data_IF_199087761926
#
_entry.id   IF_199087761926
#
_cell.length_a   1.000
_cell.length_b   1.000
_cell.length_c   1.000
_cell.angle_alpha   90.00
_cell.angle_beta   90.00
_cell.angle_gamma   90.00
#
_symmetry.space_group_name_H-M   'P 1'
#
loop_
_entity.id
_entity.type
_entity.pdbx_description
1 polymer ?
#
# COMPACT_ATOMS: atom_id res chain seq x y z
N UNK A 1 6.05 2.83 -14.34
CA UNK A 1 5.44 4.24 -14.36
C UNK A 1 5.92 5.19 -13.42
N UNK A 2 5.10 4.31 -12.15
CA UNK A 2 5.52 5.16 -10.71
C UNK A 2 6.91 4.89 -10.23
N UNK A 3 7.62 3.79 -10.43
CA UNK A 3 8.81 3.92 -9.98
C UNK A 3 9.40 4.33 -11.18
N UNK A 4 9.28 4.79 -12.29
CA UNK A 4 10.20 5.99 -13.25
C UNK A 4 10.37 7.28 -12.47
N UNK A 5 9.03 7.59 -12.22
CA UNK A 5 8.90 9.09 -11.20
C UNK A 5 9.36 9.07 -10.21
N UNK A 6 9.89 7.76 -9.40
CA UNK A 6 10.02 7.95 -8.04
C UNK A 6 11.76 8.20 -8.63
N UNK A 7 12.50 7.51 -9.73
CA UNK A 7 13.55 7.58 -10.16
C UNK A 7 14.08 8.83 -10.49
N UNK A 8 13.02 9.31 -11.46
CA UNK A 8 13.42 10.61 -11.69
C UNK A 8 13.81 12.17 -10.12
N UNK A 9 12.37 12.13 -9.40
CA UNK A 9 12.59 12.39 -8.56
C UNK A 9 14.13 12.50 -7.87
N UNK A 10 14.44 11.09 -7.59
CA UNK A 10 15.93 10.86 -7.19
C UNK A 10 17.02 11.58 -7.69
N UNK A 11 17.14 11.56 -9.21
CA UNK A 11 17.94 11.95 -10.26
C UNK A 11 18.10 13.73 -10.24
N UNK A 12 16.66 14.29 -9.99
CA UNK A 12 16.73 15.79 -9.68
C UNK A 12 17.07 16.20 -8.19
N UNK A 13 16.94 15.49 -7.62
CA UNK A 13 17.50 15.63 -6.42
C UNK A 13 19.43 15.00 -6.17
N UNK A 14 19.62 14.87 -6.96
CA UNK A 14 21.34 14.65 -7.72
C UNK A 14 21.69 12.97 -7.11
N UNK A 15 20.96 11.72 -6.47
CA UNK A 15 21.15 11.05 -5.84
C UNK A 15 21.22 9.92 -7.07
N UNK A 16 21.65 8.84 -6.39
CA UNK A 16 21.34 7.82 -7.93
C UNK A 16 20.45 6.67 -7.29
N UNK A 17 19.12 6.26 -8.29
CA UNK A 17 18.27 5.55 -8.04
C UNK A 17 18.75 3.84 -8.61
N UNK A 18 18.59 3.16 -7.18
CA UNK A 18 18.51 1.68 -7.85
C UNK A 18 17.21 0.88 -7.85
N UNK A 19 17.08 0.02 -8.78
CA UNK A 19 15.23 -0.28 -8.64
C UNK A 19 15.69 -1.95 -8.56
N UNK A 20 14.79 -2.54 -7.35
CA UNK A 20 15.16 -3.96 -7.63
C UNK A 20 13.36 -4.52 -6.96
N UNK A 21 13.43 -5.93 -7.53
CA UNK A 21 12.22 -6.50 -7.41
C UNK A 21 11.76 -7.01 -5.93
N UNK A 22 10.90 -6.85 -5.01
CA UNK A 22 10.60 -7.79 -4.09
C UNK A 22 9.09 -8.21 -4.22
N UNK A 23 9.16 -9.82 -3.65
CA UNK A 23 7.92 -10.20 -3.79
C UNK A 23 6.34 -9.84 -3.69
N UNK A 24 5.48 -9.94 -4.52
CA UNK A 24 4.35 -9.30 -4.10
C UNK A 24 2.98 -10.24 -3.85
N UNK A 25 2.33 -10.43 -3.12
CA UNK A 25 1.45 -10.63 -2.28
C UNK A 25 -0.22 -10.45 -2.81
N UNK A 26 -0.64 -10.98 -3.84
CA UNK A 26 -1.96 -10.99 -4.55
C UNK A 26 -3.00 -11.81 -3.47
N UNK A 27 -4.24 -11.29 -3.32
CA UNK A 27 -4.52 -12.25 -2.40
C UNK A 27 -5.73 -12.80 -3.00
N UNK A 28 -5.94 -12.90 -4.26
CA UNK A 28 -6.81 -13.48 -4.94
C UNK A 28 -6.57 -14.25 -5.49
N UNK A 29 -4.85 -14.73 -5.72
CA UNK A 29 -4.41 -15.30 -6.41
C UNK A 29 -3.72 -16.62 -5.69
N UNK A 30 -3.48 -16.19 -4.29
CA UNK A 30 -2.58 -17.13 -3.15
C UNK A 30 -3.46 -18.14 -2.34
N UNK A 31 -2.86 -19.03 -1.90
CA UNK A 31 -3.41 -20.23 -0.55
C UNK A 31 -2.55 -20.54 -0.01
N UNK A 32 -3.06 -20.45 1.44
CA UNK A 32 -4.48 -20.60 1.93
C UNK A 32 -4.70 -18.94 1.60
N UNK A 33 -3.89 -18.72 2.22
CA UNK A 33 -3.95 -16.74 2.11
C UNK A 33 -2.07 -15.97 2.25
N UNK A 34 -2.09 -14.80 1.92
CA UNK A 34 -1.25 -14.26 1.63
C UNK A 34 -0.11 -13.75 2.58
N UNK A 35 -1.73 -13.70 4.31
CA UNK A 35 -1.04 -13.48 5.60
C UNK A 35 0.46 -14.27 5.90
N UNK A 36 0.26 -15.91 5.24
CA UNK A 36 1.22 -16.87 5.78
C UNK A 36 2.87 -16.15 4.65
N UNK A 37 2.85 -15.21 3.93
CA UNK A 37 4.21 -14.52 3.26
C UNK A 37 4.38 -13.51 3.78
N UNK A 38 3.89 -12.92 4.26
CA UNK A 38 4.08 -11.55 4.80
C UNK A 38 4.94 -11.47 5.21
N UNK A 39 5.57 -12.60 6.54
CA UNK A 39 6.95 -12.46 7.08
C UNK A 39 7.76 -12.66 6.15
N UNK A 40 7.51 -13.72 4.72
CA UNK A 40 8.71 -14.04 3.94
C UNK A 40 9.01 -12.67 3.53
N UNK A 41 8.17 -12.10 2.64
CA UNK A 41 8.10 -10.98 2.11
C UNK A 41 8.95 -9.23 3.54
N UNK A 42 8.67 -9.56 4.55
CA UNK A 42 9.44 -8.91 5.32
C UNK A 42 11.11 -9.02 5.48
N UNK A 43 11.09 -10.37 5.51
CA UNK A 43 12.70 -11.00 5.52
C UNK A 43 13.83 -10.73 4.24
N UNK A 44 12.82 -11.09 3.02
CA UNK A 44 13.46 -10.67 1.56
C UNK A 44 13.56 -9.03 1.66
N UNK A 45 12.71 -8.13 1.90
CA UNK A 45 13.26 -6.72 1.64
C UNK A 45 13.90 -6.45 3.25
N UNK A 46 14.31 -7.15 4.08
CA UNK A 46 15.45 -6.94 5.08
C UNK A 46 16.55 -7.17 4.57
N UNK A 47 16.61 -8.12 4.15
CA UNK A 47 18.03 -8.68 3.34
C UNK A 47 18.47 -7.94 2.16
N UNK A 48 17.64 -7.55 1.40
CA UNK A 48 17.90 -6.74 0.09
C UNK A 48 18.67 -5.45 0.23
N UNK A 49 17.57 -4.87 1.73
CA UNK A 49 18.22 -3.36 1.81
C UNK A 49 19.35 -3.63 2.72
N UNK A 50 19.65 -4.31 3.35
CA UNK A 50 20.89 -5.34 4.22
C UNK A 50 22.54 -5.33 2.98
N UNK A 51 21.86 -6.24 2.15
CA UNK A 51 22.46 -6.55 1.63
C UNK A 51 23.69 -5.66 0.04
N UNK A 52 22.71 -4.03 -0.28
CA UNK A 52 23.00 -3.52 -0.84
C UNK A 52 23.76 -2.39 -0.31
N UNK A 53 24.38 -1.33 -0.40
CA UNK A 53 24.76 -0.18 -0.20
C UNK A 53 24.08 1.36 -0.23
N UNK A 54 22.69 1.22 0.32
CA UNK A 54 21.57 2.02 0.02
C UNK A 54 22.04 2.90 0.95
N UNK A 55 21.82 4.63 0.83
CA UNK A 55 21.22 5.69 1.96
C UNK A 55 19.80 5.40 2.01
N UNK A 56 19.24 5.31 1.80
CA UNK A 56 17.69 5.23 1.58
C UNK A 56 16.86 4.31 1.12
N UNK A 57 15.72 3.91 1.10
CA UNK A 57 14.65 3.37 0.39
C UNK A 57 12.96 4.23 0.09
N UNK A 58 13.06 4.12 -0.82
CA UNK A 58 11.15 4.19 -1.51
C UNK A 58 10.46 2.82 -1.47
N UNK A 59 9.63 2.81 -0.89
CA UNK A 59 8.63 1.32 -1.01
C UNK A 59 7.61 1.41 -1.68
N UNK A 60 7.65 0.84 -2.83
CA UNK A 60 6.24 0.66 -3.99
C UNK A 60 5.34 -0.52 -3.59
N UNK A 61 4.96 0.33 -3.22
CA UNK A 61 3.37 -1.05 -2.46
C UNK A 61 1.84 -0.68 -3.11
N UNK A 62 1.30 -1.39 -2.53
CA UNK A 62 -0.36 -1.46 -3.07
C UNK A 62 -1.54 -2.84 -2.59
N UNK A 63 -1.09 -3.88 -2.26
CA UNK A 63 -1.67 -5.00 -1.63
C UNK A 63 -1.64 -4.79 -0.17
N UNK A 64 -3.19 -5.32 0.55
CA UNK A 64 -2.93 -5.76 1.88
C UNK A 64 -1.63 -6.24 2.81
N UNK A 65 -1.08 -6.89 2.02
CA UNK A 65 0.18 -8.04 3.13
C UNK A 65 1.24 -7.28 2.30
N UNK A 66 1.58 -6.82 1.15
CA UNK A 66 2.75 -6.22 0.60
C UNK A 66 3.47 -5.03 1.20
N UNK A 67 1.89 -4.28 1.77
CA UNK A 67 2.10 -2.93 2.52
C UNK A 67 2.93 -3.16 3.67
N UNK A 68 2.19 -3.95 4.77
CA UNK A 68 3.02 -4.08 5.76
C UNK A 68 4.29 -5.00 5.95
N UNK A 69 4.01 -5.66 5.18
CA UNK A 69 5.58 -6.65 5.09
C UNK A 69 6.37 -6.13 4.54
N UNK A 70 6.36 -4.69 3.16
CA UNK A 70 7.69 -4.35 3.31
C UNK A 70 8.27 -3.24 4.17
N UNK A 71 6.95 -2.56 4.47
CA UNK A 71 7.36 -1.76 6.07
C UNK A 71 7.90 -2.24 7.00
N UNK A 72 7.64 -3.66 7.71
CA UNK A 72 8.41 -4.59 8.37
C UNK A 72 10.16 -4.50 7.94
N UNK A 73 10.09 -5.06 7.03
CA UNK A 73 11.40 -5.26 6.45
C UNK A 73 12.50 -4.49 6.50
N UNK A 74 11.74 -2.78 6.12
CA UNK A 74 12.26 -1.47 6.31
C UNK A 74 12.52 -1.08 7.69
N UNK A 75 11.55 -1.56 8.77
CA UNK A 75 11.74 -1.02 9.75
C UNK A 75 12.45 -2.30 10.63
N UNK A 76 13.34 -2.82 10.45
CA UNK A 76 14.08 -3.68 10.73
C UNK A 76 15.98 -3.30 10.07
N UNK A 77 16.17 -2.66 9.40
CA UNK A 77 16.89 -2.06 8.52
C UNK A 77 17.23 -0.77 9.64
N UNK A 78 16.16 -0.07 9.82
CA UNK A 78 16.01 1.53 9.82
C UNK A 78 16.69 2.50 8.96
N UNK A 79 16.79 2.81 7.51
CA UNK A 79 17.14 3.50 6.87
C UNK A 79 16.07 4.63 6.57
N UNK A 80 16.50 5.70 6.36
CA UNK A 80 15.38 6.72 5.51
C UNK A 80 14.50 6.23 5.00
N UNK A 81 13.09 5.90 4.95
CA UNK A 81 12.17 5.09 4.16
C UNK A 81 11.35 5.61 3.74
N UNK A 82 10.49 5.90 2.40
CA UNK A 82 8.95 6.41 2.52
C UNK A 82 8.54 5.44 1.24
N UNK A 83 6.93 5.68 1.29
CA UNK A 83 6.14 4.66 0.85
C UNK A 83 5.51 5.77 -0.33
N UNK A 84 4.84 4.68 -1.64
CA UNK A 84 4.14 5.48 -1.96
C UNK A 84 3.35 3.89 -2.97
N UNK A 85 2.06 3.92 -2.33
CA UNK A 85 1.18 3.18 -2.39
C UNK A 85 0.62 3.29 -4.13
N UNK A 86 0.53 2.66 -4.89
CA UNK A 86 -0.01 2.43 -6.46
C UNK A 86 -1.67 3.00 -6.69
N UNK A 87 -2.44 3.21 -5.51
CA UNK A 87 -3.14 4.37 -5.15
C UNK A 87 -4.36 2.69 -5.51
N UNK A 88 -5.88 3.18 -5.29
CA UNK A 88 -7.12 2.17 -5.17
C UNK A 88 -7.42 2.77 -6.95
N UNK A 89 -8.21 1.38 -7.11
CA UNK A 89 -8.91 2.00 -8.63
C UNK A 89 -9.90 2.53 -8.49
N UNK A 90 -10.74 3.15 -10.08
CA UNK A 90 -11.85 3.97 -9.88
C UNK A 90 -13.00 3.14 -8.95
N UNK A 91 -13.54 4.19 -8.58
CA UNK A 91 -15.03 3.38 -7.66
C UNK A 91 -15.98 2.50 -9.26
N UNK A 92 -16.20 1.28 -8.77
CA UNK A 92 -16.90 0.77 -9.71
C UNK A 92 -18.35 0.88 -9.65
N UNK A 93 -18.91 1.02 -10.96
CA UNK A 93 -20.47 0.63 -11.18
C UNK A 93 -21.46 0.17 -11.70
N UNK A 94 -22.31 -0.39 -11.30
CA UNK A 94 -23.23 -1.44 -11.97
C UNK A 94 -24.69 -1.32 -11.87
N UNK A 95 -25.76 -0.69 -12.70
CA UNK A 95 -26.76 -0.33 -12.92
C UNK A 95 -27.24 0.84 -12.13
N UNK A 96 -26.38 1.72 -12.01
CA UNK A 96 -26.50 3.15 -11.58
C UNK A 96 -26.02 2.97 -9.88
N UNK A 97 -25.90 2.27 -9.39
CA UNK A 97 -25.25 1.83 -8.22
C UNK A 97 -23.50 1.56 -8.13
N UNK A 98 -23.29 2.77 -7.11
CA UNK A 98 -21.56 2.22 -6.45
C UNK A 98 -21.17 0.52 -6.28
N UNK A 99 -20.17 -0.32 -6.61
CA UNK A 99 -19.88 -1.12 -6.36
C UNK A 99 -18.85 -1.21 -5.81
N UNK A 100 -18.29 -2.58 -4.82
CA UNK A 100 -17.00 -2.40 -4.78
C UNK A 100 -16.51 -3.88 -4.73
N UNK A 101 -15.20 -4.32 -5.16
CA UNK A 101 -14.62 -5.80 -5.89
C UNK A 101 -14.72 -6.07 -4.38
N UNK A 102 -14.40 -5.55 -3.30
CA UNK A 102 -14.05 -6.78 -1.86
C UNK A 102 -15.96 -7.39 -1.12
N UNK A 103 -17.05 -6.08 -1.64
CA UNK A 103 -17.88 -6.66 -1.29
C UNK A 103 -18.91 -7.42 -2.03
N UNK A 104 -19.17 -6.34 -3.16
CA UNK A 104 -20.10 -6.81 -3.83
C UNK A 104 -19.58 -8.22 -4.65
N UNK A 105 -18.75 -8.61 -4.58
CA UNK A 105 -18.40 -9.69 -5.59
C UNK A 105 -19.28 -11.51 -4.97
N UNK A 106 -18.89 -11.18 -3.75
CA UNK A 106 -19.58 -11.94 -2.70
C UNK A 106 -21.07 -12.34 -3.01
N UNK A 107 -21.93 -11.14 -2.87
CA UNK A 107 -23.39 -10.87 -3.04
C UNK A 107 -23.66 -10.93 -5.04
N UNK A 108 -23.19 -10.53 -5.73
CA UNK A 108 -23.24 -10.81 -6.87
C UNK A 108 -23.31 -12.51 -7.12
N UNK A 109 -21.98 -13.09 -6.82
CA UNK A 109 -22.14 -14.57 -6.64
C UNK A 109 -23.31 -15.07 -6.11
N UNK A 110 -23.46 -14.94 -4.76
CA UNK A 110 -24.85 -15.33 -4.26
C UNK A 110 -26.19 -15.29 -5.09
N UNK A 111 -26.36 -14.37 -5.25
CA UNK A 111 -27.42 -14.08 -6.29
C UNK A 111 -27.27 -14.71 -7.46
N UNK A 112 -26.41 -15.10 -8.21
CA UNK A 112 -26.16 -15.65 -9.36
C UNK A 112 -26.54 -17.75 -9.03
N UNK A 113 -25.83 -18.14 -7.82
CA UNK A 113 -26.31 -19.24 -7.41
C UNK A 113 -27.63 -19.44 -7.10
N UNK A 114 -28.10 -18.64 -6.63
CA UNK A 114 -29.88 -18.46 -6.24
C UNK A 114 -30.13 -18.27 -7.47
N UNK A 115 -30.15 -17.92 -9.01
CA UNK A 115 -30.99 -17.92 -9.80
C UNK A 115 -31.47 -16.72 -10.29
N UNK A 116 -30.77 -15.97 -9.33
CA UNK A 116 -31.57 -13.99 -9.83
C UNK A 116 -30.80 -13.34 -10.33
N UNK A 117 -29.58 -13.86 -10.70
CA UNK A 117 -28.72 -13.04 -11.41
C UNK A 117 -28.18 -14.19 -12.52
N UNK A 118 -28.60 -13.46 -13.94
CA UNK A 118 -28.24 -14.22 -15.06
C UNK A 118 -26.70 -14.40 -15.11
N UNK A 119 -25.68 -15.30 -15.91
CA UNK A 119 -24.06 -15.15 -16.07
C UNK A 119 -23.87 -13.81 -16.92
N UNK A 120 -24.56 -13.74 -17.95
CA UNK A 120 -24.16 -12.68 -18.62
C UNK A 120 -24.28 -11.04 -17.27
N UNK A 121 -25.24 -10.88 -16.47
CA UNK A 121 -25.39 -9.75 -15.56
C UNK A 121 -24.05 -9.74 -14.75
N UNK A 122 -23.44 -11.52 -13.99
CA UNK A 122 -22.50 -11.47 -13.24
C UNK A 122 -21.46 -10.75 -14.43
N UNK A 123 -20.51 -11.15 -15.37
CA UNK A 123 -19.63 -11.04 -16.08
C UNK A 123 -20.03 -9.25 -16.38
N UNK A 124 -20.90 -8.96 -16.32
CA UNK A 124 -21.10 -7.36 -16.56
C UNK A 124 -20.44 -6.71 -15.39
N UNK A 125 -21.38 -6.91 -13.82
CA UNK A 125 -20.82 -6.96 -12.79
C UNK A 125 -19.27 -6.68 -12.55
N UNK A 126 -18.37 -7.70 -12.65
CA UNK A 126 -16.94 -8.42 -12.23
C UNK A 126 -16.44 -7.32 -13.57
N UNK A 127 -16.81 -7.05 -14.81
CA UNK A 127 -16.32 -6.06 -15.41
C UNK A 127 -16.60 -4.62 -14.78
N UNK A 128 -17.23 -4.48 -14.40
CA UNK A 128 -17.83 -2.38 -13.51
C UNK A 128 -16.56 -2.76 -12.92
N UNK A 129 -16.58 -3.85 -11.51
CA UNK A 129 -15.50 -3.97 -10.43
C UNK A 129 -14.35 -3.39 -10.57
N UNK A 130 -13.58 -4.11 -11.72
CA UNK A 130 -12.25 -3.73 -11.82
C UNK A 130 -11.97 -3.28 -13.11
N UNK A 131 -12.72 -1.77 -12.63
CA UNK A 131 -13.13 -0.38 -14.04
C UNK A 131 -11.35 -0.09 -14.34
N UNK A 132 -10.57 -0.14 -13.59
CA UNK A 132 -9.37 0.32 -13.85
C UNK A 132 -7.91 -0.48 -13.13
N UNK A 133 -7.01 0.04 -13.25
CA UNK A 133 -5.73 0.08 -12.73
C UNK A 133 -5.22 0.48 -11.11
N UNK A 134 -4.95 -0.03 -10.32
CA UNK A 134 -4.79 0.08 -9.13
C UNK A 134 -5.18 -1.10 -7.75
N UNK A 135 -4.92 -0.89 -6.77
CA UNK A 135 -5.26 -1.61 -5.82
C UNK A 135 -7.16 -1.73 -5.29
N UNK A 136 -7.61 -2.80 -4.68
CA UNK A 136 -9.10 -2.49 -4.23
C UNK A 136 -9.39 -1.28 -3.64
N UNK A 137 -10.18 -0.60 -4.34
CA UNK A 137 -10.94 0.44 -4.34
C UNK A 137 -11.87 0.74 -3.09
N UNK A 138 -12.28 -0.75 -2.25
CA UNK A 138 -12.82 -0.42 -1.46
C UNK A 138 -12.26 0.00 -0.17
N UNK A 139 -12.56 0.00 0.86
CA UNK A 139 -12.13 0.35 2.29
C UNK A 139 -11.94 -0.76 2.84
N UNK A 140 -11.34 -1.47 2.54
CA UNK A 140 -10.33 -2.83 2.84
C UNK A 140 -9.21 -2.80 3.39
N UNK A 141 -8.35 -3.34 3.52
CA UNK A 141 -7.29 -3.81 4.51
C UNK A 141 -6.24 -2.61 3.59
N UNK A 142 -5.83 -3.16 1.81
CA UNK A 142 -4.75 -1.76 1.16
C UNK A 142 -5.44 -0.77 1.67
N UNK A 143 -6.60 0.01 1.10
CA UNK A 143 -6.83 1.38 1.48
C UNK A 143 -6.61 1.86 2.97
N UNK A 144 -6.89 1.15 3.90
CA UNK A 144 -7.16 1.51 5.34
C UNK A 144 -5.22 1.49 5.34
N UNK A 145 -4.28 0.71 5.11
CA UNK A 145 -2.90 0.87 5.53
C UNK A 145 -2.19 1.91 4.63
N UNK A 146 -3.03 2.16 3.03
CA UNK A 146 -2.42 3.27 2.23
C UNK A 146 -2.92 4.57 3.40
N UNK A 147 -3.50 4.65 4.13
CA UNK A 147 -4.04 6.00 4.70
C UNK A 147 -3.59 5.86 6.05
N UNK A 148 -3.03 4.77 7.15
CA UNK A 148 -2.48 4.65 8.17
C UNK A 148 -0.89 4.96 7.74
N UNK A 149 -0.30 4.52 6.81
CA UNK A 149 0.80 4.84 6.26
C UNK A 149 1.17 6.09 5.77
N UNK A 150 0.17 7.00 5.73
CA UNK A 150 0.26 8.38 5.31
C UNK A 150 0.34 9.39 7.30
N UNK A 151 -0.39 8.46 8.00
CA UNK A 151 -0.79 8.73 9.52
C UNK A 151 0.38 8.88 9.91
N UNK A 152 1.39 7.58 9.94
CA UNK A 152 2.67 7.41 10.57
C UNK A 152 3.90 8.27 9.85
N UNK A 153 3.14 9.09 8.96
CA UNK A 153 4.54 10.03 8.67
C UNK A 153 5.12 9.02 7.64
N UNK A 154 4.62 8.12 6.98
CA UNK A 154 5.99 6.96 6.25
C UNK A 154 5.53 7.19 4.67
N UNK A 155 4.10 8.36 4.33
CA UNK A 155 3.77 8.42 2.81
C UNK A 155 3.88 10.18 2.73
N UNK A 156 3.81 10.65 1.50
CA UNK A 156 3.37 11.89 1.85
C UNK A 156 1.80 12.66 1.79
N UNK A 157 1.54 13.52 2.42
CA UNK A 157 0.47 13.93 2.64
C UNK A 157 -0.39 14.24 1.33
N UNK A 158 -1.50 13.57 1.42
CA UNK A 158 -2.30 13.44 0.40
C UNK A 158 -2.38 12.19 -0.43
N UNK A 159 -1.59 11.60 -0.49
CA UNK A 159 -1.19 10.45 -1.24
C UNK A 159 -2.37 9.09 -1.40
N UNK A 160 -2.58 8.48 -0.09
CA UNK A 160 -3.59 7.60 0.06
C UNK A 160 -4.78 7.47 -0.38
N UNK A 161 -5.20 8.76 -0.43
CA UNK A 161 -6.12 8.65 -1.45
C UNK A 161 -6.21 9.04 -3.40
N UNK A 162 -5.17 9.37 -3.73
CA UNK A 162 -5.27 9.52 -4.94
C UNK A 162 -5.23 8.43 -5.95
N UNK A 163 -6.22 8.06 -6.79
CA UNK A 163 -6.78 7.10 -7.91
C UNK A 163 -5.02 6.61 -8.60
N UNK A 164 -4.99 5.10 -9.02
CA UNK A 164 -3.89 4.51 -9.54
C UNK A 164 -3.49 5.05 -10.94
N UNK A 165 -4.68 5.80 -11.81
CA UNK A 165 -4.91 6.24 -13.08
C UNK A 165 -4.78 7.80 -12.97
N UNK A 166 -5.10 8.14 -11.99
CA UNK A 166 -5.22 10.15 -11.79
C UNK A 166 -3.50 10.10 -11.83
N UNK A 167 -3.23 11.48 -12.86
CA UNK A 167 -1.82 12.24 -12.87
C UNK A 167 -1.69 12.60 -11.96
N UNK A 168 -1.62 12.91 -10.84
CA UNK A 168 -1.29 13.53 -9.66
C UNK A 168 -0.39 12.15 -8.86
N UNK A 169 -1.02 10.80 -9.01
CA UNK A 169 0.12 10.01 -8.43
C UNK A 169 1.58 9.46 -8.78
N UNK A 170 1.27 10.28 -10.19
CA UNK A 170 2.84 10.02 -10.92
C UNK A 170 3.75 11.57 -10.41
N UNK A 171 2.85 12.91 -10.37
CA UNK A 171 3.62 13.73 -9.79
C UNK A 171 3.85 13.73 -8.17
N UNK A 172 3.09 12.90 -7.41
CA UNK A 172 3.33 12.69 -5.82
C UNK A 172 4.35 11.58 -5.99
N UNK A 173 4.35 10.64 -6.62
CA UNK A 173 5.89 9.58 -6.78
C UNK A 173 7.03 10.67 -6.76
N UNK A 174 7.03 11.30 -7.77
CA UNK A 174 8.16 12.13 -8.51
C UNK A 174 9.02 13.19 -7.08
N UNK A 175 7.64 13.85 -6.48
CA UNK A 175 8.09 14.37 -5.24
C UNK A 175 8.68 13.29 -3.92
N UNK A 176 7.88 12.39 -3.50
CA UNK A 176 8.63 11.21 -3.01
C UNK A 176 10.39 10.62 -3.17
N UNK A 177 10.78 11.10 -4.24
CA UNK A 177 11.78 10.67 -4.91
C UNK A 177 12.97 11.69 -4.64
N UNK A 178 11.69 13.16 -4.60
CA UNK A 178 13.29 14.21 -4.20
C UNK A 178 13.01 13.91 -2.30
N UNK A 179 11.94 13.60 -1.54
CA UNK A 179 11.89 13.51 -0.58
C UNK A 179 12.50 12.82 0.27
N UNK A 180 12.93 11.18 -0.18
CA UNK A 180 13.82 10.41 0.21
C UNK A 180 15.30 10.83 0.48
N UNK A 181 15.75 11.77 -0.68
CA UNK A 181 17.20 12.00 -0.82
C UNK A 181 17.20 13.42 0.36
N UNK A 182 15.93 13.87 0.43
CA UNK A 182 16.17 14.78 1.54
C UNK A 182 16.44 14.44 2.84
N UNK A 183 15.52 13.52 3.03
CA UNK A 183 15.40 12.66 4.12
C UNK A 183 16.60 11.96 4.59
N UNK A 184 17.08 11.68 3.63
CA UNK A 184 18.81 10.86 3.58
C UNK A 184 19.96 12.19 4.28
N UNK A 185 19.94 12.92 3.58
CA UNK A 185 20.86 14.38 4.49
C UNK A 185 20.12 14.81 5.56
N UNK A 186 19.02 15.06 6.02
CA UNK A 186 18.75 15.27 7.24
C UNK A 186 18.67 13.60 8.34
N UNK A 187 19.10 12.38 7.87
CA UNK A 187 19.66 11.33 9.10
C UNK A 187 18.32 11.19 8.99
N UNK A 188 16.95 11.27 8.83
CA UNK A 188 15.19 11.17 9.43
C UNK A 188 14.96 9.64 8.68
N UNK A 189 15.22 8.49 9.44
CA UNK A 189 14.98 7.13 9.71
C UNK A 189 13.80 7.10 10.08
N UNK A 190 13.58 5.84 9.81
CA UNK A 190 12.14 5.35 10.23
C UNK A 190 12.05 5.19 12.35
N UNK A 191 12.86 5.15 12.81
CA UNK A 191 12.63 5.03 14.48
C UNK A 191 12.67 6.32 14.62
N UNK A 192 12.64 7.86 13.68
CA UNK A 192 12.48 9.15 13.98
C UNK A 192 11.20 9.42 13.48
N UNK A 193 10.51 8.75 12.71
CA UNK A 193 9.25 9.63 12.30
C UNK A 193 8.38 8.11 13.07
N UNK A 194 8.82 7.09 13.17
CA UNK A 194 7.42 6.26 13.82
C UNK A 194 7.32 6.55 14.79
N UNK A 195 6.75 6.91 15.80
CA UNK A 195 6.26 6.90 17.39
C UNK A 195 5.51 6.24 17.92
N UNK A 196 5.43 6.07 19.34
CA UNK A 196 4.10 5.48 19.95
C UNK A 196 3.04 6.55 19.68
N UNK A 197 3.05 7.88 19.43
CA UNK A 197 2.35 8.80 19.43
C UNK A 197 2.06 8.89 17.81
N UNK A 198 2.76 8.53 17.21
CA UNK A 198 2.26 8.41 15.38
C UNK A 198 1.13 6.45 15.23
N UNK A 199 1.46 5.69 16.25
CA UNK A 199 0.72 4.76 15.89
C UNK A 199 -0.63 5.01 16.71
N UNK A 200 -0.60 5.85 17.75
CA UNK A 200 -2.16 6.00 18.89
C UNK A 200 -2.72 6.94 17.83
N UNK A 201 -2.00 7.44 17.08
CA UNK A 201 -3.02 8.39 15.78
C UNK A 201 -3.40 7.60 14.72
N UNK A 202 -2.48 6.72 14.39
CA UNK A 202 -3.02 5.16 13.35
C UNK A 202 -4.49 4.76 13.85
N UNK A 203 -4.13 4.95 15.22
CA UNK A 203 -5.64 3.78 15.76
C UNK A 203 -6.65 4.60 15.93
N UNK A 204 -6.93 6.08 16.20
CA UNK A 204 -8.40 6.86 16.03
C UNK A 204 -8.14 7.42 14.61
N UNK A 205 -7.53 7.36 13.83
CA UNK A 205 -7.30 7.32 12.50
C UNK A 205 -8.39 6.02 11.74
N UNK A 206 -8.15 4.82 12.47
CA UNK A 206 -8.02 3.60 11.50
C UNK A 206 -9.78 3.45 12.26
N UNK A 207 -10.03 4.23 13.78
CA UNK A 207 -11.29 3.83 13.91
C UNK A 207 -12.59 4.86 13.57
N UNK A 208 -11.63 6.17 13.34
CA UNK A 208 -12.49 7.30 11.91
C UNK A 208 -13.00 6.63 10.98
N UNK A 209 -12.26 6.38 10.37
CA UNK A 209 -12.24 5.34 8.57
C UNK A 209 -13.29 4.68 8.85
N UNK A 210 -13.32 3.65 9.67
CA UNK A 210 -14.29 2.18 9.77
C UNK A 210 -12.97 1.61 9.24
N UNK A 211 -11.49 1.14 9.47
CA UNK A 211 -11.19 1.06 8.31
C UNK A 211 -10.96 -0.91 8.61
N UNK A 212 -10.02 -1.60 8.10
CA UNK A 212 -10.04 -2.92 8.34
C UNK A 212 -9.82 -3.59 9.62
N UNK A 213 -10.01 -4.29 10.28
CA UNK A 213 -9.73 -5.10 11.26
C UNK A 213 -8.43 -5.62 11.06
N UNK A 214 -8.22 -6.15 10.02
CA UNK A 214 -6.61 -6.57 9.78
C UNK A 214 -5.42 -5.75 9.89
N UNK A 215 -5.98 -4.74 9.69
CA UNK A 215 -4.58 -3.25 10.27
C UNK A 215 -4.19 -3.21 11.85
N UNK A 216 -4.95 -3.69 12.42
CA UNK A 216 -3.95 -4.32 13.96
C UNK A 216 -3.12 -5.31 14.24
N UNK A 217 -3.43 -6.36 12.95
CA UNK A 217 -2.53 -7.10 13.31
C UNK A 217 -1.32 -6.97 12.73
N UNK A 218 -0.87 -5.73 11.49
CA UNK A 218 -0.27 -4.99 10.66
C UNK A 218 0.39 -3.90 11.43
N UNK A 219 -0.12 -3.16 12.52
CA UNK A 219 0.33 -2.36 13.31
C UNK A 219 0.86 -2.92 14.20
N UNK A 220 0.46 -3.97 14.97
CA UNK A 220 1.37 -4.44 15.83
C UNK A 220 2.94 -5.03 15.54
N UNK A 221 2.52 -5.68 14.52
CA UNK A 221 3.80 -6.20 13.76
C UNK A 221 5.04 -5.02 13.23
N UNK A 222 4.36 -3.98 13.22
CA UNK A 222 5.34 -3.01 12.39
C UNK A 222 5.63 -2.48 13.59
N UNK A 223 5.14 -2.19 14.98
CA UNK A 223 5.52 -1.40 16.09
C UNK A 223 6.34 -2.51 16.53
N UNK A 224 6.45 -3.78 16.57
CA UNK A 224 7.23 -5.07 17.66
C UNK A 224 8.55 -5.06 16.37
N UNK A 225 8.59 -4.29 15.33
CA UNK A 225 9.95 -4.07 14.64
C UNK A 225 10.56 -2.95 15.17
N UNK A 226 10.25 -1.97 15.45
CA UNK A 226 10.60 -1.03 16.15
C UNK A 226 10.89 -0.71 17.92
N UNK A 227 10.56 -1.71 18.14
CA UNK A 227 10.57 -1.81 19.52
C UNK A 227 9.56 -1.15 20.52
N UNK A 228 8.27 -0.63 20.03
CA UNK A 228 7.32 0.31 20.15
C UNK A 228 6.17 -0.73 20.68
#
# INVERSE_FOLDING_TARGET
AVADAVKRGVWEAGALPLEFPVMSLGEPMMRPTTMLYRNLLAMEAEELIRANPLDGVVLLTGCDKTTPGLVMGAASVDLPSLLITGGPMLNGKFRGKDIGSGTDVWKFTEAHRAGEMTTEDLTEAETCMARSAGHCMTMGTASTLASLMETLGLQLTGSAAIPAVDSRRFAMAQLAGRRIVEMVHEGLTMSKIVTRESFESAIMVNAALGGSTNAIVHLLAIAGRLGI
#
